data_IF_015002476088
#
_entry.id   IF_015002476088
#
_cell.length_a   1.000
_cell.length_b   1.000
_cell.length_c   1.000
_cell.angle_alpha   90.00
_cell.angle_beta   90.00
_cell.angle_gamma   90.00
#
_symmetry.space_group_name_H-M   'P 1'
#
loop_
_entity.id
_entity.type
_entity.pdbx_description
1 polymer ?
#
# COMPACT_ATOMS: atom_id res chain seq x y z
N UNK A 1 -10.07 -19.48 -8.63
CA UNK A 1 -9.09 -18.55 -8.97
C UNK A 1 -9.17 -17.82 -8.07
N UNK A 2 -7.88 -17.55 -6.64
CA UNK A 2 -8.55 -16.47 -5.58
C UNK A 2 -7.26 -15.64 -5.91
N UNK A 3 -7.31 -14.39 -6.76
CA UNK A 3 -6.56 -13.26 -6.41
C UNK A 3 -6.93 -11.80 -7.04
N UNK A 4 -6.24 -10.65 -5.75
CA UNK A 4 -6.89 -9.63 -5.81
C UNK A 4 -5.85 -8.63 -6.31
N UNK A 5 -6.29 -7.26 -6.64
CA UNK A 5 -5.23 -6.64 -6.83
C UNK A 5 -5.96 -5.22 -6.29
N UNK A 6 -4.74 -4.49 -5.44
CA UNK A 6 -5.03 -3.58 -4.61
C UNK A 6 -4.23 -2.24 -4.56
N UNK A 7 -4.92 -0.94 -4.86
CA UNK A 7 -4.01 -0.02 -4.83
C UNK A 7 -4.28 0.86 -3.89
N UNK A 8 -3.71 1.25 -2.95
CA UNK A 8 -4.14 2.44 -2.08
C UNK A 8 -2.89 2.80 -1.12
N UNK A 9 -2.76 3.53 -0.08
CA UNK A 9 -2.21 4.02 0.65
C UNK A 9 -1.88 3.52 2.36
N UNK A 10 -1.00 3.16 2.65
CA UNK A 10 -1.06 2.46 3.98
C UNK A 10 -1.78 3.59 5.42
N UNK A 11 -2.39 3.76 6.22
CA UNK A 11 -3.28 4.12 6.72
C UNK A 11 -1.91 4.34 8.02
N UNK A 12 -1.41 3.34 8.07
CA UNK A 12 0.02 3.57 9.44
C UNK A 12 0.93 2.86 8.91
N UNK A 13 1.80 2.90 9.83
CA UNK A 13 3.17 1.84 9.81
C UNK A 13 3.00 0.42 10.07
N UNK A 14 3.28 -0.13 8.93
CA UNK A 14 3.54 -1.68 9.24
C UNK A 14 3.33 -2.35 10.65
N UNK A 15 2.65 -2.47 11.22
CA UNK A 15 3.03 -3.48 12.49
C UNK A 15 3.53 -4.74 11.59
N UNK A 16 5.20 -4.92 12.80
CA UNK A 16 5.77 -6.15 12.23
C UNK A 16 6.28 -7.08 13.27
N UNK A 17 6.19 -7.96 13.04
CA UNK A 17 6.50 -9.27 14.36
C UNK A 17 7.30 -10.03 13.38
N UNK A 18 8.17 -11.18 14.39
CA UNK A 18 9.01 -12.00 13.99
C UNK A 18 8.33 -13.42 14.92
N UNK A 19 8.23 -14.61 14.00
CA UNK A 19 7.68 -15.66 14.56
C UNK A 19 8.56 -16.83 14.40
N UNK A 20 8.88 -17.71 15.39
CA UNK A 20 9.69 -18.97 15.09
C UNK A 20 8.85 -19.90 14.77
N UNK A 21 9.22 -20.35 13.49
CA UNK A 21 8.42 -22.22 13.14
C UNK A 21 8.99 -22.57 13.82
N UNK A 22 8.14 -23.91 14.56
CA UNK A 22 8.60 -24.90 15.16
C UNK A 22 10.14 -25.81 14.97
N UNK A 23 10.57 -26.12 15.56
CA UNK A 23 12.35 -26.37 15.65
C UNK A 23 12.97 -25.66 14.72
N UNK A 24 12.57 -24.70 13.96
CA UNK A 24 13.64 -23.48 13.15
C UNK A 24 13.82 -22.78 13.98
N UNK A 25 15.31 -22.27 14.00
CA UNK A 25 16.45 -21.38 14.35
C UNK A 25 15.76 -20.19 13.44
N UNK A 26 14.91 -20.39 12.70
CA UNK A 26 14.91 -18.59 11.41
C UNK A 26 13.31 -18.13 11.92
N UNK A 27 13.39 -17.15 12.40
CA UNK A 27 12.59 -16.00 12.16
C UNK A 27 11.79 -15.77 10.70
N UNK A 28 10.40 -16.00 10.90
CA UNK A 28 9.74 -15.56 9.59
C UNK A 28 9.00 -14.17 10.02
N UNK A 29 9.44 -13.17 9.15
CA UNK A 29 8.78 -12.04 9.16
C UNK A 29 7.30 -11.86 8.76
N UNK A 30 6.38 -11.11 9.72
CA UNK A 30 4.88 -11.10 9.57
C UNK A 30 4.30 -9.12 9.58
N UNK A 31 4.16 -9.30 8.54
CA UNK A 31 4.00 -7.35 8.91
C UNK A 31 2.75 -7.37 8.32
N UNK A 32 1.59 -6.57 9.06
CA UNK A 32 0.32 -6.49 8.59
C UNK A 32 0.09 -4.98 8.81
N UNK A 33 -0.22 -4.40 7.86
CA UNK A 33 -0.79 -2.78 7.60
C UNK A 33 -2.45 -3.35 6.93
N UNK A 34 -2.75 -1.62 7.01
CA UNK A 34 -4.33 -1.45 6.45
C UNK A 34 -3.39 -0.87 5.05
N UNK A 35 -5.00 -0.91 3.95
CA UNK A 35 -4.46 0.16 2.78
C UNK A 35 -6.11 0.85 2.71
N UNK A 36 -5.66 2.11 2.84
CA UNK A 36 -7.01 2.92 2.37
C UNK A 36 -7.18 2.71 1.01
N UNK A 37 -7.83 2.43 0.09
CA UNK A 37 -8.45 1.70 -1.18
C UNK A 37 -9.61 2.76 -1.78
N UNK A 38 -9.30 4.10 -2.42
CA UNK A 38 -10.78 4.19 -2.97
C UNK A 38 -11.62 3.75 -3.35
N UNK A 39 -13.07 4.25 -3.23
CA UNK A 39 -13.79 3.91 -3.92
C UNK A 39 -13.96 4.56 -4.95
N UNK A 40 -14.48 3.87 -5.83
CA UNK A 40 -14.79 4.78 -7.61
C UNK A 40 -16.05 5.28 -7.67
N UNK A 41 -16.10 6.85 -7.92
CA UNK A 41 -17.77 7.09 -8.14
C UNK A 41 -18.34 7.51 -6.21
N UNK A 42 -17.46 7.69 -5.19
CA UNK A 42 -18.22 8.05 -3.89
C UNK A 42 -18.70 9.46 -4.19
N UNK A 43 -19.62 9.68 -3.82
CA UNK A 43 -20.31 11.06 -3.44
C UNK A 43 -20.42 11.45 -2.45
N UNK A 44 -20.31 13.02 -2.09
CA UNK A 44 -19.88 13.56 -0.82
C UNK A 44 -20.73 13.20 0.21
N UNK A 45 -20.10 13.12 0.99
CA UNK A 45 -21.14 12.28 2.56
C UNK A 45 -21.34 10.85 2.54
N UNK A 46 -20.93 10.38 1.76
CA UNK A 46 -20.66 9.03 1.46
C UNK A 46 -18.83 8.23 1.84
N UNK A 47 -18.48 7.43 2.53
CA UNK A 47 -17.20 6.87 2.74
C UNK A 47 -16.02 6.87 1.40
N UNK A 48 -15.47 7.28 1.13
CA UNK A 48 -14.70 7.51 0.14
C UNK A 48 -13.64 6.54 -0.34
N UNK A 49 -12.94 5.69 1.05
CA UNK A 49 -12.30 4.42 0.67
C UNK A 49 -12.77 3.44 1.53
N UNK A 50 -12.48 2.33 1.67
CA UNK A 50 -12.54 0.69 2.04
C UNK A 50 -11.04 0.66 2.92
N UNK A 51 -11.02 0.34 3.98
CA UNK A 51 -10.02 -0.05 4.59
C UNK A 51 -9.99 -1.65 4.67
N UNK A 52 -8.52 -2.21 3.69
CA UNK A 52 -8.51 -3.54 3.89
C UNK A 52 -6.95 -3.54 4.44
N UNK A 53 -7.53 -5.28 5.28
CA UNK A 53 -6.49 -5.30 5.97
C UNK A 53 -5.35 -6.34 5.24
N UNK A 54 -4.31 -5.84 5.09
CA UNK A 54 -3.20 -6.68 4.58
C UNK A 54 -2.49 -7.07 5.24
N UNK A 55 -1.57 -9.03 5.03
CA UNK A 55 -0.71 -9.37 6.00
C UNK A 55 0.53 -9.97 4.53
N UNK A 56 1.63 -9.55 5.27
CA UNK A 56 2.71 -10.01 4.79
C UNK A 56 3.74 -10.62 5.00
N UNK A 57 4.28 -11.91 4.78
CA UNK A 57 5.30 -13.11 5.57
C UNK A 57 6.60 -12.71 4.53
N UNK A 58 7.61 -13.22 5.33
CA UNK A 58 8.45 -13.42 4.61
C UNK A 58 9.45 -12.17 4.13
N UNK A 59 9.98 -12.46 2.89
CA UNK A 59 11.11 -11.34 2.45
C UNK A 59 9.57 -9.87 2.25
N UNK A 60 8.01 -10.33 2.23
CA UNK A 60 7.27 -9.00 1.73
C UNK A 60 7.00 -8.64 2.98
N UNK A 61 7.01 -9.19 3.93
CA UNK A 61 7.11 -8.82 5.70
C UNK A 61 8.17 -7.92 5.75
N UNK A 62 9.60 -8.45 5.33
CA UNK A 62 10.74 -7.59 5.24
C UNK A 62 10.93 -6.06 4.51
N UNK A 63 10.68 -6.18 3.63
CA UNK A 63 9.79 -5.04 2.49
C UNK A 63 9.18 -4.20 3.12
N UNK A 64 8.23 -4.60 3.33
CA UNK A 64 7.05 -4.01 4.43
C UNK A 64 7.66 -3.33 5.23
N UNK A 65 8.37 -3.75 6.25
CA UNK A 65 9.17 -3.17 7.20
C UNK A 65 10.19 -1.92 6.84
N UNK A 66 10.69 -2.55 5.73
CA UNK A 66 12.24 -1.87 5.55
C UNK A 66 11.73 -0.89 4.66
N UNK A 67 10.58 -0.70 3.59
CA UNK A 67 10.18 0.58 3.19
C UNK A 67 8.77 1.04 3.16
N UNK A 68 7.57 0.53 3.85
CA UNK A 68 6.30 0.75 3.78
C UNK A 68 6.26 1.77 4.98
N UNK A 69 5.64 2.73 4.68
CA UNK A 69 5.70 4.04 6.15
C UNK A 69 3.90 4.54 5.83
N UNK A 70 3.08 4.77 6.94
CA UNK A 70 2.04 5.49 6.47
C UNK A 70 2.15 6.64 5.49
N UNK A 71 0.80 6.62 5.15
CA UNK A 71 0.92 7.43 3.64
C UNK A 71 1.60 7.26 2.47
N UNK A 72 2.48 6.19 2.64
CA UNK A 72 2.74 5.75 1.19
C UNK A 72 1.71 4.58 -0.03
N UNK A 73 1.47 4.96 -0.91
CA UNK A 73 1.19 4.31 -1.55
C UNK A 73 1.63 3.12 -2.56
N UNK A 74 0.87 2.24 -2.77
CA UNK A 74 1.49 0.78 -3.04
C UNK A 74 0.27 0.15 -3.92
N UNK A 75 0.91 -0.60 -5.44
CA UNK A 75 -0.15 -1.94 -5.14
C UNK A 75 0.24 -2.89 -4.89
N UNK A 76 -0.80 -3.50 -4.73
CA UNK A 76 -0.25 -5.45 -3.90
C UNK A 76 -1.00 -6.14 -5.14
N UNK A 77 -0.71 -7.40 -4.78
CA UNK A 77 -1.20 -8.29 -5.47
C UNK A 77 -0.84 -9.80 -4.60
N UNK A 78 -2.21 -10.06 -4.20
CA UNK A 78 -2.26 -11.25 -3.61
C UNK A 78 -3.91 -11.87 -3.16
N UNK A 79 -4.02 -12.46 -2.31
CA UNK A 79 -4.85 -13.47 -2.06
C UNK A 79 -5.96 -13.65 -0.64
N UNK A 80 -7.50 -13.23 -1.17
CA UNK A 80 -8.20 -13.38 0.05
C UNK A 80 -8.21 -14.78 1.25
N UNK A 81 -7.95 -14.25 2.07
CA UNK A 81 -7.98 -15.32 3.63
C UNK A 81 -8.81 -15.31 4.33
N UNK A 82 -9.63 -15.88 4.81
CA UNK A 82 -10.51 -15.43 5.54
C UNK A 82 -10.32 -16.70 7.24
N UNK A 83 -10.39 -15.82 7.85
CA UNK A 83 -10.68 -16.93 9.27
C UNK A 83 -11.37 -16.58 10.38
N UNK A 84 -10.89 -17.13 11.33
CA UNK A 84 -12.12 -16.59 12.31
C UNK A 84 -11.16 -16.97 13.93
N UNK A 85 -11.56 -16.04 14.70
CA UNK A 85 -11.64 -16.64 16.20
C UNK A 85 -12.15 -16.37 17.10
N UNK A 86 -12.31 -16.96 18.66
CA UNK A 86 -12.90 -16.40 19.34
C UNK A 86 -12.47 -15.61 20.40
N UNK A 87 -13.47 -14.31 20.45
CA UNK A 87 -12.96 -12.74 21.76
C UNK A 87 -13.17 -13.46 22.80
N UNK A 88 -12.55 -12.64 24.06
CA UNK A 88 -12.87 -12.70 25.18
C UNK A 88 -14.03 -12.94 25.76
N UNK A 89 -15.54 -12.27 25.07
CA UNK A 89 -16.55 -12.59 25.60
C UNK A 89 -17.05 -13.60 24.88
N UNK A 90 -16.09 -14.34 24.32
CA UNK A 90 -16.97 -15.98 23.93
C UNK A 90 -17.90 -15.90 22.36
N UNK A 91 -17.53 -14.57 22.03
CA UNK A 91 -17.87 -14.26 20.43
C UNK A 91 -17.01 -15.23 19.14
N UNK A 92 -17.68 -15.44 18.45
CA UNK A 92 -16.50 -16.01 17.17
C UNK A 92 -16.54 -14.32 16.41
N UNK A 93 -15.36 -14.07 16.27
CA UNK A 93 -14.98 -12.93 15.23
C UNK A 93 -14.47 -13.33 14.08
N UNK A 94 -15.05 -13.40 12.68
CA UNK A 94 -14.15 -13.48 11.46
C UNK A 94 -14.18 -12.38 10.73
N UNK A 95 -12.43 -12.81 10.29
CA UNK A 95 -11.72 -12.09 9.77
C UNK A 95 -11.45 -12.58 8.32
N UNK A 96 -11.30 -11.03 7.57
CA UNK A 96 -10.69 -11.14 5.83
C UNK A 96 -9.62 -10.44 5.89
N UNK A 97 -8.40 -11.36 5.80
CA UNK A 97 -7.59 -10.06 5.32
C UNK A 97 -7.26 -10.91 3.81
N UNK A 98 -5.62 -9.95 3.28
CA UNK A 98 -5.45 -10.17 1.83
C UNK A 98 -3.84 -10.44 1.99
N UNK A 99 -3.63 -12.07 1.90
CA UNK A 99 -2.03 -12.44 1.79
C UNK A 99 -1.53 -12.04 0.88
N UNK A 100 -0.40 -11.02 1.04
CA UNK A 100 0.47 -10.16 0.19
C UNK A 100 1.48 -11.55 -0.61
N UNK A 101 1.11 -11.58 -2.05
CA UNK A 101 2.06 -12.05 -2.73
C UNK A 101 3.25 -11.36 -3.57
N UNK A 102 3.04 -9.74 -4.17
CA UNK A 102 4.17 -8.98 -4.43
C UNK A 102 3.28 -7.54 -3.84
N UNK A 103 4.18 -6.82 -3.72
CA UNK A 103 3.84 -5.36 -3.45
C UNK A 103 4.85 -4.32 -3.99
N UNK A 104 4.53 -3.21 -4.75
CA UNK A 104 5.57 -2.28 -5.72
C UNK A 104 4.74 -0.77 -4.97
N UNK A 105 5.73 0.11 -5.04
CA UNK A 105 5.51 1.79 -4.89
C UNK A 105 4.41 1.84 -6.19
N UNK A 106 3.48 3.03 -5.80
CA UNK A 106 2.39 3.38 -7.26
C UNK A 106 2.91 4.72 -7.58
N UNK A 107 3.82 5.28 -6.49
CA UNK A 107 4.39 6.68 -6.77
C UNK A 107 5.80 6.56 -6.11
N UNK A 108 6.77 7.53 -6.54
CA UNK A 108 7.95 7.61 -6.44
C UNK A 108 8.26 8.12 -5.30
N UNK A 109 9.46 7.78 -4.69
CA UNK A 109 9.53 7.90 -3.35
C UNK A 109 10.12 9.98 -2.96
N UNK A 110 10.30 10.72 -4.32
CA UNK A 110 10.59 11.52 -4.32
C UNK A 110 9.51 12.44 -4.15
N UNK A 111 7.95 11.69 -5.26
CA UNK A 111 6.48 12.36 -5.10
C UNK A 111 6.13 12.42 -3.55
N UNK A 112 6.41 10.87 -2.79
CA UNK A 112 5.67 11.54 -1.67
C UNK A 112 6.52 12.02 -0.70
N UNK A 113 8.00 12.47 -1.08
CA UNK A 113 8.19 13.18 -0.13
C UNK A 113 7.92 14.44 -0.51
N UNK A 114 7.34 15.43 -1.55
CA UNK A 114 7.17 16.58 -2.11
C UNK A 114 5.71 16.57 -1.62
N UNK A 115 4.79 15.59 -1.50
CA UNK A 115 3.48 15.86 -1.01
C UNK A 115 3.39 16.16 0.47
N UNK A 116 4.82 15.39 1.06
CA UNK A 116 4.88 16.17 2.29
C UNK A 116 5.08 17.40 2.76
N UNK A 117 5.74 17.86 1.93
CA UNK A 117 6.29 19.19 1.72
C UNK A 117 5.63 20.60 0.69
N UNK A 118 4.66 19.66 0.03
CA UNK A 118 4.23 20.88 -0.64
C UNK A 118 4.93 20.88 -1.97
N UNK A 119 5.65 21.46 -1.84
CA UNK A 119 6.25 21.54 -2.98
C UNK A 119 6.00 21.76 -3.82
N UNK A 120 5.75 22.12 -3.96
CA UNK A 120 5.93 22.64 -4.84
C UNK A 120 7.02 22.89 -5.85
N UNK A 121 7.69 22.50 -6.02
CA UNK A 121 7.70 22.03 -7.01
C UNK A 121 8.02 21.58 -7.84
N UNK A 122 8.21 22.03 -8.66
CA UNK A 122 8.36 21.88 -9.28
C UNK A 122 9.31 21.45 -10.10
N UNK A 123 9.36 21.22 -11.02
CA UNK A 123 10.22 21.40 -11.01
C UNK A 123 10.64 20.66 -11.38
N UNK A 124 10.74 21.09 -12.27
CA UNK A 124 11.06 20.21 -12.83
C UNK A 124 11.53 19.97 -13.50
N UNK A 125 11.45 19.96 -13.39
CA UNK A 125 11.60 19.43 -13.80
C UNK A 125 12.07 19.34 -14.19
N UNK A 126 12.02 19.22 -14.44
CA UNK A 126 12.53 19.08 -15.04
C UNK A 126 12.68 18.43 -15.91
N UNK A 127 12.64 18.49 -16.04
CA UNK A 127 12.42 17.72 -16.72
C UNK A 127 12.03 17.62 -17.24
N UNK A 128 11.13 16.91 -17.69
CA UNK A 128 10.59 16.57 -17.65
C UNK A 128 9.78 16.94 -18.73
N UNK A 129 9.59 17.30 -18.27
CA UNK A 129 8.68 17.85 -18.88
C UNK A 129 9.08 18.62 -19.30
N UNK A 130 9.37 19.49 -19.81
CA UNK A 130 9.38 20.35 -19.83
C UNK A 130 9.26 20.56 -20.89
N UNK A 131 9.12 20.33 -21.61
CA UNK A 131 8.56 20.56 -21.93
C UNK A 131 8.11 21.01 -22.50
N UNK A 132 8.22 21.47 -22.47
CA UNK A 132 7.60 21.54 -22.74
C UNK A 132 7.22 22.47 -23.08
N UNK A 133 7.19 22.45 -23.44
CA UNK A 133 6.70 23.69 -23.13
C UNK A 133 6.95 24.17 -24.31
N UNK A 134 7.48 24.25 -25.05
CA UNK A 134 7.60 24.34 -25.25
C UNK A 134 7.16 24.11 -26.54
N UNK A 135 7.58 24.00 -26.40
CA UNK A 135 7.08 23.34 -27.12
C UNK A 135 6.60 23.36 -27.36
N UNK A 136 6.22 23.51 -27.40
CA UNK A 136 5.70 23.27 -27.46
C UNK A 136 5.01 23.19 -27.66
N UNK A 137 5.42 23.73 -28.29
CA UNK A 137 4.63 23.40 -28.44
C UNK A 137 4.64 23.71 -28.84
N UNK A 138 4.91 23.36 -29.42
CA UNK A 138 4.87 22.58 -30.38
C UNK A 138 4.95 22.25 -30.48
N UNK A 139 4.77 21.83 -30.56
CA UNK A 139 4.12 20.58 -30.84
C UNK A 139 3.82 20.25 -31.58
N UNK A 140 3.80 20.39 -31.58
CA UNK A 140 3.05 19.43 -32.83
C UNK A 140 2.58 18.78 -32.22
N UNK A 141 2.59 18.91 -32.28
CA UNK A 141 1.91 18.72 -31.89
C UNK A 141 1.12 18.86 -31.68
N UNK A 142 1.67 19.59 -31.80
CA UNK A 142 1.36 20.27 -31.44
C UNK A 142 0.95 20.07 -31.68
#
# INVERSE_FOLDING_TARGET
MNKVILMGRLTRDPNVRYTQQNGSQESMCVARYTLAVDRRGARDGQQSADFISCVAFGKNGEFAEKYLKQGTKIVVTGRIQTGSYTNRDGQKVYTTDVVIEEQEFAESKKAAGEQAENAGYSDTGDGFMNIPDDVDGKLPFM
#
